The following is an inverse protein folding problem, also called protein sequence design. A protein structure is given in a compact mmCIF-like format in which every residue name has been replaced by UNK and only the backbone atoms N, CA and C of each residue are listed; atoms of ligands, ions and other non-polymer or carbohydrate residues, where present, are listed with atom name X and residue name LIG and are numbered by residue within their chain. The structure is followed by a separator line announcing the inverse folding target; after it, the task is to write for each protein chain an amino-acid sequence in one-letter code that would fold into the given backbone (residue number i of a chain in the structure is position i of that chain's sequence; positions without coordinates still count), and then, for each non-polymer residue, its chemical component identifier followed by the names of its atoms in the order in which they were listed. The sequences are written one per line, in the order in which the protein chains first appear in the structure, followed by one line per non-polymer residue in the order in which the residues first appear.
data_IF_224239470187
#
_entry.id   IF_224239470187
#
_cell.length_a   1.000
_cell.length_b   1.000
_cell.length_c   1.000
_cell.angle_alpha   90.00
_cell.angle_beta   90.00
_cell.angle_gamma   90.00
#
_symmetry.space_group_name_H-M   'P 1'
#
loop_
_entity.id
_entity.type
_entity.pdbx_description
1 polymer ?
#
# COMPACT_ATOMS: atom_id res chain seq x y z
N UNK A 1 -31.41 21.94 59.58
CA UNK A 1 -30.88 21.86 58.52
C UNK A 1 -30.32 20.58 57.90
N UNK A 2 -31.15 19.95 56.92
CA UNK A 2 -30.16 18.67 56.88
C UNK A 2 -29.42 18.57 55.27
N UNK A 3 -27.94 19.08 55.38
CA UNK A 3 -26.79 19.30 54.46
C UNK A 3 -27.14 17.98 53.54
N UNK A 4 -27.85 17.95 52.02
CA UNK A 4 -27.39 17.09 51.08
C UNK A 4 -26.17 17.03 50.35
N UNK A 5 -25.61 16.05 50.32
CA UNK A 5 -24.38 15.99 49.70
C UNK A 5 -25.27 15.58 48.33
N UNK A 6 -24.24 16.70 47.75
CA UNK A 6 -24.37 16.16 45.81
C UNK A 6 -22.64 15.04 45.51
N UNK A 7 -23.28 14.17 45.11
CA UNK A 7 -22.30 13.08 44.66
C UNK A 7 -22.15 13.90 43.15
N UNK A 8 -21.49 14.00 42.41
CA UNK A 8 -21.02 14.28 41.03
C UNK A 8 -19.90 13.08 41.19
N UNK A 9 -20.72 12.12 40.06
CA UNK A 9 -20.20 11.44 39.42
C UNK A 9 -19.81 11.52 38.34
N UNK A 10 -17.98 11.76 38.19
CA UNK A 10 -17.50 11.65 37.24
C UNK A 10 -17.36 10.62 36.36
N UNK A 11 -18.19 10.77 35.21
CA UNK A 11 -17.62 9.74 34.00
C UNK A 11 -16.35 9.42 33.48
N UNK A 12 -15.61 8.54 33.79
CA UNK A 12 -14.40 8.81 33.03
C UNK A 12 -14.76 7.91 32.12
N UNK A 13 -14.54 8.49 30.95
CA UNK A 13 -14.57 8.05 29.35
C UNK A 13 -13.23 7.55 29.37
N UNK A 14 -13.15 6.39 29.11
CA UNK A 14 -12.14 5.59 28.08
C UNK A 14 -11.57 5.41 27.15
N UNK A 15 -10.74 6.68 26.62
CA UNK A 15 -11.12 6.45 24.98
C UNK A 15 -10.23 4.96 24.76
N UNK A 16 -10.93 3.97 23.89
CA UNK A 16 -10.12 3.30 23.33
C UNK A 16 -8.85 3.25 22.98
N UNK A 17 -7.73 2.97 22.63
CA UNK A 17 -6.62 3.02 22.37
C UNK A 17 -6.83 2.95 20.82
N UNK A 18 -6.78 3.70 20.22
CA UNK A 18 -6.50 2.82 18.80
C UNK A 18 -5.64 1.88 18.62
N UNK A 19 -5.59 0.16 18.15
CA UNK A 19 -4.04 -0.41 17.64
C UNK A 19 -3.39 0.72 16.82
N UNK A 20 -1.95 0.77 17.35
CA UNK A 20 -1.65 1.60 16.17
C UNK A 20 -0.91 -0.02 15.44
N UNK A 21 -0.48 0.40 13.59
CA UNK A 21 -0.09 -0.66 12.79
C UNK A 21 1.51 -0.86 13.53
N UNK A 22 1.87 -2.21 13.30
CA UNK A 22 3.16 -2.33 13.87
C UNK A 22 3.88 -2.46 12.52
N UNK A 23 5.32 -2.38 12.30
CA UNK A 23 5.90 -2.70 10.80
C UNK A 23 6.61 -3.66 11.21
N UNK A 24 6.54 -4.93 10.94
CA UNK A 24 6.61 -5.88 11.15
C UNK A 24 6.73 -6.99 9.83
N UNK A 25 6.32 -6.25 8.77
CA UNK A 25 5.48 -7.33 7.34
C UNK A 25 4.83 -8.09 7.47
N UNK A 26 3.78 -7.99 8.75
CA UNK A 26 2.78 -9.30 8.86
C UNK A 26 1.15 -7.99 8.74
N UNK A 27 0.11 -8.53 7.75
CA UNK A 27 -1.01 -7.52 7.93
C UNK A 27 -1.53 -7.59 9.55
N UNK A 28 -1.44 -6.50 9.84
CA UNK A 28 -2.48 -6.24 10.93
C UNK A 28 -3.62 -6.67 10.95
N UNK A 29 -4.45 -6.91 12.24
CA UNK A 29 -6.24 -6.21 11.87
C UNK A 29 -6.67 -5.10 11.43
N UNK A 30 -5.53 -4.02 12.09
CA UNK A 30 -5.76 -2.96 11.68
C UNK A 30 -6.20 -2.15 10.23
N UNK A 31 -5.59 -3.29 9.32
CA UNK A 31 -5.53 -3.18 8.23
C UNK A 31 -7.30 -3.01 7.73
N UNK A 32 -7.76 -3.78 8.45
CA UNK A 32 -9.19 -4.48 7.44
C UNK A 32 -8.69 -5.88 6.49
N UNK A 33 -9.56 -6.25 5.28
CA UNK A 33 -9.78 -6.72 4.61
C UNK A 33 -8.13 -6.30 3.67
N UNK A 34 -7.92 -7.37 3.00
CA UNK A 34 -7.04 -6.76 1.37
C UNK A 34 -7.57 -5.98 0.76
N UNK A 35 -6.82 -5.10 0.14
CA UNK A 35 -8.06 -3.85 -0.59
C UNK A 35 -8.09 -4.90 -2.03
N UNK A 36 -6.72 -5.22 -2.45
CA UNK A 36 -6.44 -5.91 -3.93
C UNK A 36 -6.05 -7.16 -3.28
N UNK A 37 -6.72 -8.44 -4.78
CA UNK A 37 -5.84 -9.88 -4.57
C UNK A 37 -5.09 -9.75 -5.66
N UNK A 38 -4.06 -10.70 -5.78
CA UNK A 38 -3.24 -11.13 -7.22
C UNK A 38 -3.81 -12.29 -7.42
N UNK A 39 -4.17 -12.08 -8.94
CA UNK A 39 -4.80 -13.10 -9.49
C UNK A 39 -4.18 -13.82 -11.02
N UNK A 40 -2.73 -13.37 -10.85
CA UNK A 40 -1.71 -13.83 -11.73
C UNK A 40 -0.54 -14.80 -11.32
N UNK A 41 -0.17 -15.73 -11.33
CA UNK A 41 1.35 -16.52 -11.13
C UNK A 41 2.06 -16.00 -11.59
N UNK A 42 3.15 -16.20 -10.53
CA UNK A 42 4.41 -15.61 -10.38
C UNK A 42 5.33 -15.82 -11.48
N UNK A 43 5.61 -15.39 -12.51
CA UNK A 43 7.62 -15.47 -13.28
C UNK A 43 8.82 -15.17 -12.69
N UNK A 44 8.33 -14.40 -11.50
CA UNK A 44 9.99 -14.24 -11.10
C UNK A 44 10.34 -14.66 -9.54
N UNK A 45 9.66 -16.02 -9.78
CA UNK A 45 10.28 -17.24 -8.52
C UNK A 45 9.12 -16.80 -7.65
N UNK A 46 8.20 -18.64 -7.01
CA UNK A 46 7.87 -18.63 -6.04
C UNK A 46 8.61 -18.82 -5.09
N UNK A 47 8.29 -18.46 -4.11
CA UNK A 47 8.82 -18.69 -2.71
C UNK A 47 8.74 -19.85 -1.80
N UNK A 48 9.34 -21.04 -1.48
CA UNK A 48 9.58 -21.97 -0.82
C UNK A 48 10.50 -22.27 0.87
N UNK A 49 11.12 -20.86 0.98
CA UNK A 49 11.65 -21.01 1.76
C UNK A 49 11.08 -21.18 3.33
N UNK A 50 9.86 -20.86 3.16
CA UNK A 50 9.18 -20.05 4.65
C UNK A 50 9.94 -19.62 5.97
N UNK A 51 11.37 -18.96 5.25
CA UNK A 51 12.12 -18.14 6.17
C UNK A 51 11.93 -16.48 6.47
N UNK A 52 12.31 -15.74 7.08
CA UNK A 52 11.70 -14.25 7.85
C UNK A 52 12.63 -13.34 6.85
N UNK A 53 14.25 -13.74 6.79
CA UNK A 53 14.78 -12.96 5.85
C UNK A 53 15.58 -13.22 4.20
N UNK A 54 14.87 -14.32 4.31
CA UNK A 54 15.39 -14.74 2.57
C UNK A 54 14.20 -15.28 1.99
N UNK A 55 14.03 -15.27 0.97
CA UNK A 55 13.25 -15.70 -0.55
C UNK A 55 14.20 -16.20 -1.43
N UNK A 56 13.53 -17.26 -2.39
CA UNK A 56 14.55 -17.88 -3.22
C UNK A 56 13.27 -17.49 -4.66
N UNK A 57 12.71 -16.20 -4.47
CA UNK A 57 11.96 -16.03 -4.83
C UNK A 57 10.73 -14.48 -4.88
N UNK A 58 10.36 -13.66 -6.08
CA UNK A 58 9.69 -12.73 -5.57
C UNK A 58 8.14 -12.79 -5.91
N UNK A 59 7.45 -12.61 -5.38
CA UNK A 59 5.54 -12.53 -5.64
C UNK A 59 4.90 -11.52 -4.68
N UNK A 60 3.71 -11.10 -5.38
CA UNK A 60 3.03 -10.02 -4.95
C UNK A 60 1.74 -10.92 -4.61
N UNK A 61 1.16 -11.27 -3.17
CA UNK A 61 -0.23 -12.27 -3.51
C UNK A 61 -1.74 -11.04 -2.96
N UNK A 62 -0.97 -10.42 -2.31
CA UNK A 62 -2.50 -9.24 -2.02
C UNK A 62 -1.79 -7.70 -1.19
N UNK A 63 -2.55 -6.53 -1.35
CA UNK A 63 -2.49 -5.25 -1.00
C UNK A 63 -3.13 -5.09 -0.11
N UNK A 64 -3.04 -4.53 0.89
CA UNK A 64 -3.27 -3.82 2.37
C UNK A 64 -2.91 -2.49 2.68
N UNK A 65 -3.27 -1.45 2.74
CA UNK A 65 -3.47 -0.30 2.83
C UNK A 65 -4.42 0.37 4.39
N UNK A 66 -3.74 1.58 5.13
CA UNK A 66 -4.41 1.88 5.64
C UNK A 66 -3.39 3.88 5.88
N UNK A 67 -4.21 4.64 6.03
CA UNK A 67 -3.92 6.11 6.33
C UNK A 67 -3.81 6.49 7.62
N UNK A 68 -3.19 6.78 8.70
CA UNK A 68 -3.45 6.55 9.76
C UNK A 68 -2.19 7.42 10.31
N UNK A 69 -2.41 8.45 11.43
CA UNK A 69 -1.50 9.30 12.17
C UNK A 69 -0.55 10.16 11.22
N UNK A 70 -0.98 10.42 10.18
CA UNK A 70 -0.06 11.57 9.47
C UNK A 70 0.92 10.66 8.47
N UNK A 71 -0.13 9.18 7.89
CA UNK A 71 1.36 7.97 7.35
C UNK A 71 0.15 7.55 6.31
N UNK A 72 0.44 6.83 5.51
CA UNK A 72 0.42 5.92 4.04
C UNK A 72 1.08 4.51 4.62
N UNK A 73 0.32 3.97 5.58
CA UNK A 73 1.06 2.30 5.17
C UNK A 73 0.54 1.18 4.23
N UNK A 74 1.21 0.73 3.79
CA UNK A 74 0.82 -0.27 2.75
C UNK A 74 1.64 -1.57 3.19
N UNK A 75 0.78 -2.83 3.70
CA UNK A 75 1.15 -4.25 3.61
C UNK A 75 1.00 -4.81 2.43
N UNK A 76 2.48 -5.13 1.02
CA UNK A 76 2.30 -5.93 0.31
C UNK A 76 2.62 -7.13 0.41
N UNK A 77 1.38 -8.30 0.41
CA UNK A 77 1.75 -9.65 0.92
C UNK A 77 2.87 -10.07 -0.53
N UNK A 78 3.09 -11.46 -0.11
CA UNK A 78 4.15 -12.03 -0.51
C UNK A 78 5.63 -11.87 0.07
N UNK A 79 6.44 -12.23 -1.08
CA UNK A 79 7.77 -12.31 -1.36
C UNK A 79 8.74 -11.44 -1.75
N UNK A 80 9.93 -10.87 -1.29
CA UNK A 80 10.71 -9.89 -1.89
C UNK A 80 12.16 -10.91 -2.17
N UNK A 81 12.67 -11.48 -2.75
CA UNK A 81 13.62 -11.81 -2.88
C UNK A 81 15.12 -11.47 -2.37
N UNK A 82 15.93 -12.25 -2.03
CA UNK A 82 16.86 -11.68 -1.03
C UNK A 82 18.37 -11.28 -1.79
N UNK A 83 18.04 -11.17 -3.08
CA UNK A 83 18.79 -10.72 -4.42
C UNK A 83 18.79 -9.73 -4.94
N UNK A 84 18.59 -8.41 -3.70
CA UNK A 84 18.36 -6.90 -4.28
C UNK A 84 17.01 -6.69 -5.50
N UNK A 85 16.43 -7.83 -5.91
CA UNK A 85 14.77 -7.73 -6.88
C UNK A 85 14.42 -6.35 -5.82
N UNK A 86 13.75 -5.48 -7.16
CA UNK A 86 12.75 -4.06 -6.59
C UNK A 86 11.68 -4.37 -6.42
N UNK A 87 11.29 -4.13 -4.89
CA UNK A 87 9.45 -3.50 -5.47
C UNK A 87 9.41 -1.79 -5.44
N UNK A 88 9.14 -1.44 -6.84
CA UNK A 88 8.93 -0.60 -6.96
C UNK A 88 6.98 0.14 -6.36
N UNK A 89 7.40 1.15 -6.17
CA UNK A 89 5.91 1.96 -5.56
C UNK A 89 5.73 3.14 -6.04
N UNK A 90 4.39 3.21 -7.22
CA UNK A 90 4.25 4.49 -7.19
C UNK A 90 2.92 5.19 -6.91
N UNK A 91 2.41 6.21 -6.59
CA UNK A 91 1.74 6.94 -5.69
C UNK A 91 1.19 8.60 -6.58
N UNK A 92 -0.36 8.19 -7.00
CA UNK A 92 -1.25 9.08 -7.51
C UNK A 92 -1.80 9.99 -6.24
N UNK A 93 -1.91 10.94 -5.84
CA UNK A 93 -2.59 11.38 -4.88
C UNK A 93 -3.27 12.58 -4.99
N UNK A 94 -2.58 13.81 -5.62
CA UNK A 94 -2.68 15.13 -6.08
C UNK A 94 -2.72 15.38 -7.58
N UNK A 95 -3.38 16.50 -8.02
CA UNK A 95 -3.43 17.10 -9.19
C UNK A 95 -1.91 17.18 -10.01
N UNK A 96 -1.27 16.99 -10.90
CA UNK A 96 -0.34 17.12 -11.83
C UNK A 96 0.36 15.49 -12.23
N UNK A 97 1.82 15.27 -10.93
CA UNK A 97 2.48 14.05 -11.26
C UNK A 97 2.80 13.65 -12.65
N UNK A 98 3.26 12.21 -12.98
CA UNK A 98 3.92 12.22 -14.56
C UNK A 98 3.09 11.00 -14.91
N UNK A 99 2.70 10.83 -15.73
CA UNK A 99 1.68 9.57 -16.21
C UNK A 99 2.78 8.57 -17.28
N UNK A 100 4.04 9.64 -17.56
CA UNK A 100 4.90 8.75 -17.80
C UNK A 100 6.10 9.17 -17.32
N UNK A 101 6.94 8.10 -16.80
CA UNK A 101 8.26 9.37 -16.39
C UNK A 101 9.06 9.25 -17.14
N UNK A 102 9.66 10.48 -16.73
CA UNK A 102 10.24 11.51 -17.48
C UNK A 102 11.88 11.42 -17.10
N UNK A 103 13.31 11.47 -17.89
CA UNK A 103 14.34 11.20 -17.98
C UNK A 103 15.01 12.25 -17.18
N UNK A 104 14.53 13.11 -16.68
CA UNK A 104 14.99 14.29 -15.42
C UNK A 104 14.34 14.24 -14.60
N UNK A 105 14.15 13.53 -13.89
CA UNK A 105 13.91 13.34 -12.45
C UNK A 105 15.22 12.86 -11.50
N UNK A 106 14.94 12.45 -9.96
CA UNK A 106 16.14 12.44 -9.19
C UNK A 106 16.63 11.31 -9.53
N UNK A 107 18.16 11.74 -9.35
CA UNK A 107 19.16 10.80 -9.55
C UNK A 107 19.50 9.53 -8.29
N UNK A 108 17.93 8.54 -8.25
CA UNK A 108 18.35 7.85 -7.02
C UNK A 108 18.35 6.08 -7.24
N UNK A 109 18.61 5.32 -6.39
CA UNK A 109 18.95 4.08 -6.29
C UNK A 109 19.64 3.78 -7.77
N UNK A 110 21.12 4.25 -7.78
CA UNK A 110 21.85 3.79 -8.90
C UNK A 110 21.40 4.39 -10.33
N UNK A 111 20.78 5.46 -10.07
CA UNK A 111 19.69 5.94 -11.54
C UNK A 111 18.37 4.80 -11.63
N UNK A 112 18.16 3.72 -11.08
CA UNK A 112 17.08 2.55 -11.43
C UNK A 112 15.77 3.65 -11.75
N UNK A 113 15.22 5.20 -11.09
CA UNK A 113 14.42 5.74 -11.47
C UNK A 113 14.02 5.88 -12.95
N UNK A 114 15.52 6.98 -13.46
CA UNK A 114 16.22 7.26 -14.75
C UNK A 114 16.02 6.17 -15.39
N UNK A 115 16.18 4.27 -14.88
CA UNK A 115 16.59 3.48 -15.98
C UNK A 115 14.87 3.08 -16.30
N UNK A 116 14.18 3.70 -15.67
CA UNK A 116 12.42 3.03 -16.00
C UNK A 116 11.94 4.21 -17.11
N UNK A 117 13.18 5.77 -17.10
CA UNK A 117 12.56 6.52 -17.52
C UNK A 117 12.53 6.91 -19.40
N UNK A 118 11.58 7.58 -19.89
CA UNK A 118 11.46 7.80 -21.47
C UNK A 118 14.13 8.38 -21.87
N UNK A 119 14.23 7.38 -22.54
CA UNK A 119 15.51 7.99 -23.67
C UNK A 119 15.81 8.86 -24.46
N UNK A 120 16.09 10.17 -23.92
CA UNK A 120 16.07 11.30 -25.09
C UNK A 120 17.19 11.47 -25.72
N UNK A 121 18.72 10.61 -25.35
CA UNK A 121 19.67 10.20 -26.02
C UNK A 121 19.83 9.42 -27.37
N UNK A 122 19.01 8.34 -27.49
CA UNK A 122 18.59 7.64 -28.93
C UNK A 122 17.73 8.03 -29.55
N UNK A 123 17.65 7.59 -30.87
CA UNK A 123 16.48 7.85 -32.03
C UNK A 123 15.08 6.56 -31.05
N UNK A 124 14.17 7.25 -30.49
CA UNK A 124 13.22 6.87 -29.86
C UNK A 124 13.09 5.37 -29.87
N UNK A 125 13.47 4.57 -29.57
CA UNK A 125 13.28 2.96 -29.31
C UNK A 125 12.49 2.46 -27.92
N UNK A 126 12.64 3.58 -27.09
CA UNK A 126 11.83 3.41 -25.76
C UNK A 126 11.08 4.74 -25.43
N UNK A 127 10.20 4.84 -24.46
CA UNK A 127 9.77 5.56 -24.57
C UNK A 127 8.84 6.11 -23.03
N UNK A 128 9.56 5.03 -22.19
CA UNK A 128 9.45 5.28 -20.28
C UNK A 128 8.47 4.81 -20.12
N UNK A 129 8.52 4.03 -18.99
CA UNK A 129 6.95 3.71 -18.29
C UNK A 129 5.89 4.42 -18.55
N UNK A 130 4.84 3.76 -18.68
CA UNK A 130 3.65 4.95 -18.90
C UNK A 130 2.41 4.13 -18.23
N UNK A 131 2.09 4.46 -16.90
CA UNK A 131 0.80 4.32 -16.64
C UNK A 131 -0.68 4.38 -17.17
N UNK A 132 -1.74 4.25 -16.15
CA UNK A 132 -3.19 4.11 -16.60
C UNK A 132 -3.37 5.61 -17.25
N UNK A 133 -4.16 5.74 -18.16
CA UNK A 133 -4.54 7.29 -18.07
C UNK A 133 -4.71 7.88 -16.99
N UNK A 134 -5.64 7.56 -16.07
CA UNK A 134 -6.15 8.21 -14.90
C UNK A 134 -5.12 8.10 -13.55
N UNK A 135 -3.72 7.59 -14.19
CA UNK A 135 -2.93 7.64 -13.02
C UNK A 135 -1.72 8.73 -13.54
N UNK A 136 -1.39 9.34 -12.45
CA UNK A 136 -0.24 10.35 -12.58
C UNK A 136 0.91 10.02 -11.41
N UNK A 137 1.69 9.82 -10.97
CA UNK A 137 2.54 9.49 -10.04
C UNK A 137 3.18 11.22 -9.90
N UNK A 138 3.08 10.84 -8.55
CA UNK A 138 3.66 12.02 -8.10
C UNK A 138 4.45 11.77 -7.15
N UNK A 139 5.04 10.69 -6.18
CA UNK A 139 5.89 10.09 -5.58
C UNK A 139 6.23 8.54 -5.75
N UNK A 140 7.52 8.04 -6.13
CA UNK A 140 8.06 6.52 -6.13
C UNK A 140 9.00 6.23 -4.55
N UNK A 141 8.76 5.44 -4.43
CA UNK A 141 8.89 4.42 -3.13
C UNK A 141 10.06 3.35 -3.84
N UNK A 142 11.44 3.21 -3.65
CA UNK A 142 11.59 2.08 -4.07
C UNK A 142 12.27 1.67 -3.08
N UNK A 143 12.06 -0.34 -2.56
CA UNK A 143 12.26 -0.61 -1.37
C UNK A 143 12.95 -2.15 -2.30
N UNK A 144 14.04 -2.58 -1.42
CA UNK A 144 15.05 -3.68 -1.97
C UNK A 144 15.43 -4.47 -0.77
N UNK A 145 15.73 -5.99 -0.62
CA UNK A 145 16.67 -6.71 0.54
C UNK A 145 17.64 -7.55 -0.09
N UNK A 146 18.63 -7.76 0.16
CA UNK A 146 19.57 -8.75 0.43
C UNK A 146 21.43 -8.73 1.14
N UNK A 147 22.13 -9.01 0.59
CA UNK A 147 23.13 -8.99 1.14
C UNK A 147 23.54 -9.82 2.42
N UNK A 148 24.73 -10.33 2.67
CA UNK A 148 25.41 -10.31 4.05
C UNK A 148 26.23 -9.97 4.66
N UNK A 149 26.36 -9.18 6.16
CA UNK A 149 25.00 -9.35 6.74
C UNK A 149 23.26 -9.06 5.47
N UNK A 150 22.41 -9.70 6.13
CA UNK A 150 21.46 -9.05 5.46
C UNK A 150 20.94 -8.35 5.81
N UNK A 151 19.99 -6.93 4.76
CA UNK A 151 19.66 -5.67 5.24
C UNK A 151 18.54 -5.17 4.26
N UNK A 152 17.82 -4.23 4.41
CA UNK A 152 16.50 -3.90 3.99
C UNK A 152 16.97 -2.43 3.44
N UNK A 153 16.42 -1.95 2.49
CA UNK A 153 16.97 -0.57 1.42
C UNK A 153 16.16 0.47 0.96
N UNK A 154 16.15 1.11 1.04
CA UNK A 154 14.95 2.31 0.23
C UNK A 154 15.36 3.48 -0.37
N UNK A 155 14.47 4.09 -0.93
CA UNK A 155 14.69 5.32 -1.91
C UNK A 155 13.07 5.88 -1.90
N UNK A 156 13.34 6.97 -2.00
CA UNK A 156 12.14 7.56 -2.33
C UNK A 156 12.81 9.05 -3.54
N UNK A 157 11.63 9.44 -4.31
CA UNK A 157 11.65 10.38 -5.60
C UNK A 157 10.22 11.34 -5.54
N UNK A 158 10.37 12.06 -5.57
CA UNK A 158 8.86 13.08 -5.94
C UNK A 158 9.40 13.64 -7.34
N UNK A 159 7.99 13.30 -7.86
CA UNK A 159 7.91 13.21 -8.98
C UNK A 159 6.86 14.32 -9.49
N UNK A 160 7.68 15.20 -10.33
CA UNK A 160 6.99 16.63 -10.71
C UNK A 160 6.31 16.57 -12.06
N UNK A 161 5.45 17.09 -12.16
CA UNK A 161 4.76 17.18 -13.62
C UNK A 161 5.97 17.19 -15.38
N UNK A 162 7.05 18.61 -15.07
CA UNK A 162 7.90 18.32 -15.62
C UNK A 162 8.88 17.99 -15.60
N UNK A 163 9.29 17.00 -14.49
CA UNK A 163 10.54 16.35 -13.72
C UNK A 163 10.83 17.21 -13.27
N UNK A 164 12.45 16.64 -12.67
CA UNK A 164 13.14 16.89 -11.09
C UNK A 164 12.28 16.71 -10.13
N UNK A 165 12.26 17.44 -9.08
CA UNK A 165 11.84 16.89 -7.40
C UNK A 165 13.04 16.93 -6.88
N UNK A 166 12.67 16.41 -5.40
CA UNK A 166 13.87 16.03 -4.63
C UNK A 166 13.73 14.41 -4.36
N UNK A 167 14.96 13.64 -4.62
CA UNK A 167 15.18 12.48 -4.14
C UNK A 167 16.68 11.92 -3.40
N UNK A 168 16.25 10.76 -2.57
CA UNK A 168 17.00 10.87 -1.52
C UNK A 168 17.34 8.98 -1.06
N UNK A 169 18.05 8.91 -1.44
CA UNK A 169 18.87 7.41 -0.42
C UNK A 169 18.30 7.36 0.90
N UNK A 170 16.99 6.58 1.45
CA UNK A 170 16.56 6.74 3.22
C UNK A 170 17.60 6.51 3.84
N UNK A 171 18.07 4.98 3.59
CA UNK A 171 19.40 4.40 4.17
C UNK A 171 18.99 2.85 4.14
N UNK A 172 19.33 2.11 5.04
CA UNK A 172 19.81 0.75 4.91
C UNK A 172 19.11 -0.03 6.53
N UNK A 173 18.75 -0.80 7.25
CA UNK A 173 18.43 -1.31 8.22
C UNK A 173 18.20 -2.86 8.06
N UNK A 174 18.76 -3.62 9.35
CA UNK A 174 18.08 -4.93 9.62
C UNK A 174 16.83 -5.22 9.88
N UNK A 175 15.80 -5.18 8.97
CA UNK A 175 14.48 -5.26 9.16
C UNK A 175 13.62 -6.61 8.83
N UNK A 176 15.23 -7.89 8.94
CA UNK A 176 14.41 -8.98 8.85
C UNK A 176 14.14 -9.58 10.46
N UNK A 177 13.66 -10.59 9.85
CA UNK A 177 12.77 -11.73 11.17
C UNK A 177 11.80 -11.15 12.05
N UNK A 178 10.55 -10.51 11.11
CA UNK A 178 9.78 -10.44 10.76
C UNK A 178 9.48 -8.68 12.29
N UNK A 179 10.72 -7.86 11.51
CA UNK A 179 11.60 -6.95 12.42
C UNK A 179 11.42 -5.40 11.57
N UNK A 180 11.83 -4.40 12.08
CA UNK A 180 11.19 -3.33 11.17
C UNK A 180 12.48 -2.35 11.02
N UNK A 181 12.56 -1.45 10.20
CA UNK A 181 13.64 -0.38 10.39
C UNK A 181 12.56 0.85 9.84
N UNK A 182 13.84 1.94 10.77
CA UNK A 182 13.35 3.42 10.55
C UNK A 182 14.31 4.14 9.58
N UNK A 183 13.66 4.90 8.91
CA UNK A 183 14.34 5.25 7.66
C UNK A 183 14.44 7.12 8.15
N UNK A 184 15.38 8.10 6.94
CA UNK A 184 15.05 9.05 7.26
C UNK A 184 13.55 9.37 6.85
N UNK A 185 13.35 10.77 7.41
CA UNK A 185 12.26 11.60 7.36
C UNK A 185 10.96 10.91 7.84
N UNK A 186 10.91 9.83 8.37
CA UNK A 186 9.61 9.22 9.09
C UNK A 186 9.06 8.06 8.63
N UNK A 187 10.14 7.58 7.12
CA UNK A 187 9.70 6.33 6.35
C UNK A 187 10.01 5.06 7.49
N UNK A 188 9.57 4.26 7.09
CA UNK A 188 9.70 2.86 7.95
C UNK A 188 9.90 1.61 6.58
N UNK A 189 10.00 0.39 7.11
CA UNK A 189 9.91 -0.70 5.89
C UNK A 189 9.98 -1.59 7.18
N UNK A 190 8.85 -2.63 6.95
CA UNK A 190 8.79 -4.06 8.09
C UNK A 190 9.04 -5.62 6.45
N UNK A 191 9.53 -6.40 7.59
CA UNK A 191 9.73 -7.45 5.97
C UNK A 191 9.87 -8.79 7.26
N UNK A 192 8.61 -9.44 6.43
CA UNK A 192 8.88 -11.26 6.59
C UNK A 192 8.50 -12.00 5.21
N UNK A 193 10.03 -12.41 4.72
CA UNK A 193 10.07 -13.32 3.82
C UNK A 193 9.09 -14.75 4.17
N UNK A 194 8.73 -15.06 5.06
CA UNK A 194 8.19 -16.33 5.22
C UNK A 194 7.22 -17.28 4.76
N UNK A 195 6.43 -16.49 3.48
CA UNK A 195 4.89 -16.44 2.91
C UNK A 195 5.63 -18.00 2.39
N UNK A 196 4.73 -18.72 1.92
CA UNK A 196 4.59 -20.21 1.23
C UNK A 196 3.82 -20.40 0.63
N UNK A 197 2.71 -19.31 0.36
CA UNK A 197 1.23 -19.52 0.24
C UNK A 197 0.78 -18.13 -1.01
N UNK A 198 -0.25 -18.44 -2.05
CA UNK A 198 -0.62 -17.87 -2.50
C UNK A 198 -0.49 -18.15 -3.91
N UNK A 199 0.35 -16.86 -4.85
CA UNK A 199 0.35 -17.22 -6.47
C UNK A 199 1.25 -18.51 -6.26
N UNK A 200 1.07 -19.35 -7.17
CA UNK A 200 2.48 -20.78 -7.70
C UNK A 200 3.34 -20.13 -9.51
N UNK A 201 4.37 -20.10 -8.94
CA UNK A 201 5.22 -19.96 -10.51
C UNK A 201 4.39 -20.55 -11.49
N UNK A 202 4.53 -19.60 -12.50
CA UNK A 202 3.63 -19.88 -13.92
C UNK A 202 3.29 -18.23 -14.83
N UNK A 203 2.29 -18.43 -15.81
CA UNK A 203 1.75 -17.59 -16.37
C UNK A 203 0.05 -17.74 -16.40
N UNK A 204 -0.22 -18.19 -15.57
CA UNK A 204 -1.93 -18.42 -15.87
C UNK A 204 -2.50 -17.72 -14.56
N UNK A 205 -3.64 -17.47 -14.36
CA UNK A 205 -4.27 -17.14 -13.25
C UNK A 205 -4.20 -17.80 -11.95
N UNK A 206 -3.68 -17.35 -11.04
CA UNK A 206 -3.33 -17.51 -9.49
C UNK A 206 -4.35 -17.04 -8.59
N UNK A 207 -4.20 -16.74 -7.38
CA UNK A 207 -5.09 -16.96 -6.34
C UNK A 207 -4.53 -16.43 -4.90
N UNK A 208 -4.11 -15.18 -4.52
CA UNK A 208 -3.21 -14.46 -4.12
C UNK A 208 -3.72 -14.31 -2.53
N UNK A 209 -5.40 -14.89 -2.29
CA UNK A 209 -6.22 -15.04 -1.18
C UNK A 209 -5.24 -15.43 0.54
N UNK A 210 -5.42 -15.27 0.98
CA UNK A 210 -4.85 -15.59 2.35
C UNK A 210 -3.86 -15.44 2.71
N UNK A 211 -2.57 -14.44 2.00
CA UNK A 211 -1.65 -14.26 2.29
C UNK A 211 -1.32 -13.01 3.02
N UNK A 212 -0.66 -12.89 3.90
CA UNK A 212 -0.69 -11.69 5.37
C UNK A 212 0.54 -11.26 5.97
N UNK A 213 1.94 -12.40 5.07
CA UNK A 213 3.73 -11.67 5.17
C UNK A 213 3.71 -11.39 4.07
N UNK A 214 5.19 -10.27 3.95
CA UNK A 214 5.39 -9.80 3.16
C UNK A 214 5.80 -8.33 3.34
N UNK A 215 5.83 -7.54 2.71
CA UNK A 215 6.47 -5.96 2.92
C UNK A 215 6.12 -5.36 3.40
N UNK A 216 6.07 -4.70 4.13
CA UNK A 216 5.12 -3.45 4.73
C UNK A 216 6.23 -1.90 4.92
N UNK A 217 5.72 -0.76 4.01
CA UNK A 217 6.21 0.42 4.01
C UNK A 217 5.24 1.40 4.93
N UNK A 218 5.77 1.92 5.35
CA UNK A 218 5.20 3.39 5.86
C UNK A 218 5.68 4.83 5.19
N UNK A 219 5.11 5.38 4.82
CA UNK A 219 5.57 6.76 4.13
C UNK A 219 4.69 8.19 4.79
N UNK A 220 5.18 9.11 4.88
CA UNK A 220 4.75 10.16 5.58
C UNK A 220 3.98 10.84 4.70
N UNK A 221 2.63 11.25 5.03
CA UNK A 221 1.75 12.02 3.88
C UNK A 221 2.70 13.11 3.22
N UNK A 222 3.45 13.91 4.43
CA UNK A 222 4.16 14.92 4.07
C UNK A 222 5.07 15.10 2.83
N UNK A 223 5.41 13.54 2.48
CA UNK A 223 6.65 13.28 1.81
C UNK A 223 5.79 13.51 0.23
N UNK A 224 4.32 13.55 0.38
CA UNK A 224 3.70 13.88 -0.99
C UNK A 224 3.32 15.30 -1.27
N UNK A 225 3.77 15.66 -2.10
CA UNK A 225 3.90 17.26 -2.38
C UNK A 225 2.58 17.67 -2.51
N UNK A 226 1.82 18.60 -1.55
CA UNK A 226 0.80 19.32 -1.84
C UNK A 226 -0.22 18.32 -1.41
N UNK A 227 -0.31 17.15 -1.08
CA UNK A 227 -1.34 16.28 -0.35
C UNK A 227 -2.06 17.13 1.07
N UNK A 228 -2.83 17.54 0.79
CA UNK A 228 -4.07 17.24 2.31
C UNK A 228 -5.24 16.12 2.48
N UNK A 229 -5.89 15.95 1.78
CA UNK A 229 -6.40 14.98 1.78
C UNK A 229 -6.97 14.21 0.53
N UNK A 230 -8.30 13.25 0.25
CA UNK A 230 -8.56 12.59 -0.66
C UNK A 230 -7.77 11.19 -0.90
N UNK A 231 -8.43 10.38 -1.75
CA UNK A 231 -8.00 8.85 -2.40
C UNK A 231 -6.40 8.97 -2.65
N UNK A 232 -5.74 7.62 -2.29
CA UNK A 232 -4.44 7.55 -2.62
C UNK A 232 -4.49 6.45 -4.06
N UNK A 233 -3.87 6.53 -4.78
CA UNK A 233 -3.86 5.73 -5.97
C UNK A 233 -2.32 5.09 -5.96
N UNK A 234 -2.46 3.74 -5.91
CA UNK A 234 -0.43 3.17 -5.59
C UNK A 234 -0.71 1.96 -6.47
N UNK A 235 0.04 2.26 -7.11
CA UNK A 235 0.82 1.21 -8.40
C UNK A 235 2.31 0.81 -7.95
N UNK A 236 1.89 -0.39 -7.51
CA UNK A 236 2.91 -1.53 -7.62
C UNK A 236 3.51 -2.80 -8.27
N UNK A 237 4.76 -2.82 -8.07
CA UNK A 237 5.35 -3.78 -8.76
C UNK A 237 6.87 -4.54 -8.53
N UNK A 238 7.02 -5.57 -8.82
CA UNK A 238 8.22 -6.12 -8.54
C UNK A 238 9.20 -5.87 -9.85
N UNK A 239 10.66 -5.34 -9.98
CA UNK A 239 11.69 -5.32 -10.71
C UNK A 239 12.67 -6.27 -10.49
N UNK A 240 13.09 -6.54 -11.32
CA UNK A 240 15.20 -6.77 -11.36
C UNK A 240 16.02 -6.04 -10.68
N UNK A 241 16.88 -6.36 -10.07
CA UNK A 241 17.36 -5.71 -9.27
C UNK A 241 18.44 -4.12 -9.80
N UNK A 242 18.62 -4.16 -11.39
CA UNK A 242 18.64 -2.87 -12.14
C UNK A 242 17.82 -2.30 -12.61
N UNK A 243 16.24 -2.04 -11.78
CA UNK A 243 15.68 -1.74 -12.61
C UNK A 243 15.15 -1.68 -14.54
N UNK A 244 15.38 -2.90 -14.48
CA UNK A 244 15.84 -3.03 -16.48
C UNK A 244 14.90 -4.43 -16.74
N UNK A 245 14.22 -5.66 -15.97
CA UNK A 245 13.29 -6.25 -16.19
C UNK A 245 12.20 -6.52 -14.81
N UNK A 246 10.95 -5.38 -15.75
CA UNK A 246 9.70 -5.29 -14.93
C UNK A 246 9.02 -6.90 -14.98
N UNK A 247 8.32 -7.42 -13.83
CA UNK A 247 7.93 -8.74 -13.76
C UNK A 247 6.34 -8.71 -14.22
N UNK A 248 5.86 -9.87 -13.88
CA UNK A 248 4.43 -10.12 -14.14
C UNK A 248 3.87 -9.78 -12.91
N UNK A 249 4.40 -9.63 -11.99
CA UNK A 249 3.69 -9.40 -10.33
C UNK A 249 3.45 -7.90 -10.33
N UNK A 250 2.30 -7.50 -10.69
CA UNK A 250 1.56 -5.72 -10.31
C UNK A 250 0.69 -6.27 -9.57
N UNK A 251 0.29 -5.41 -8.86
CA UNK A 251 -1.14 -4.53 -8.27
C UNK A 251 -1.35 -3.58 -8.52
N UNK A 252 -2.76 -3.72 -9.11
CA UNK A 252 -3.58 -4.27 -9.68
C UNK A 252 -3.71 -5.61 -10.78
N UNK A 253 -3.94 -6.76 -10.43
CA UNK A 253 -2.93 -8.02 -11.39
C UNK A 253 -3.41 -7.73 -12.61
N UNK A 254 -2.54 -8.67 -13.57
CA UNK A 254 -2.77 -8.51 -15.36
C UNK A 254 -3.54 -9.50 -15.47
N UNK A 255 -4.83 -10.63 -14.84
CA UNK A 255 -5.16 -11.70 -15.10
C UNK A 255 -4.09 -12.70 -15.88
N UNK A 256 -3.20 -12.83 -15.35
CA UNK A 256 -2.00 -13.96 -15.98
C UNK A 256 -1.36 -13.35 -16.97
N UNK A 257 -0.56 -13.89 -17.06
CA UNK A 257 0.50 -13.72 -18.37
C UNK A 257 2.06 -13.58 -18.13
N UNK A 258 3.12 -12.94 -18.52
CA UNK A 258 4.38 -13.14 -18.82
C UNK A 258 5.00 -12.16 -18.19
N UNK A 259 6.05 -12.35 -17.91
CA UNK A 259 7.09 -10.98 -16.98
C UNK A 259 7.20 -9.91 -18.48
N UNK A 260 7.11 -8.52 -18.22
CA UNK A 260 6.45 -7.44 -18.91
C UNK A 260 7.63 -7.13 -19.44
N UNK A 261 9.19 -7.56 -18.93
CA UNK A 261 10.38 -7.13 -19.52
C UNK A 261 10.97 -5.67 -19.17
N UNK A 262 11.53 -5.63 -20.32
CA UNK A 262 11.88 -3.89 -20.48
C UNK A 262 11.03 -2.84 -19.77
N UNK A 263 10.73 -2.35 -18.55
CA UNK A 263 10.13 -1.25 -18.37
C UNK A 263 10.02 0.01 -19.44
N UNK A 264 10.66 0.84 -20.30
CA UNK A 264 10.58 1.84 -20.46
C UNK A 264 10.03 1.32 -22.09
N UNK A 265 9.69 0.00 -22.50
CA UNK A 265 8.72 -0.30 -23.21
C UNK A 265 7.05 -0.69 -22.35
N UNK A 266 7.21 -0.65 -21.42
CA UNK A 266 5.53 -0.55 -21.02
C UNK A 266 4.21 -0.08 -20.85
N UNK A 267 3.57 -0.23 -21.29
CA UNK A 267 2.18 1.37 -21.17
C UNK A 267 0.93 0.08 -20.67
N UNK A 268 0.81 0.59 -19.63
CA UNK A 268 -0.09 -0.12 -18.91
C UNK A 268 -1.57 0.67 -19.32
N UNK A 269 -2.12 1.45 -19.93
CA UNK A 269 -3.28 1.50 -20.55
C UNK A 269 -3.63 0.65 -21.59
N UNK A 270 -2.55 -0.59 -22.13
CA UNK A 270 -2.44 -0.97 -23.02
C UNK A 270 -2.92 -2.43 -22.28
N UNK A 271 -2.68 -2.72 -21.15
CA UNK A 271 -3.09 -3.81 -20.51
C UNK A 271 -4.24 -3.55 -19.56
N UNK A 272 -5.82 -4.71 -19.86
CA UNK A 272 -7.11 -4.77 -19.48
C UNK A 272 -6.73 -4.80 -18.19
N UNK A 273 -7.79 -3.43 -17.43
CA UNK A 273 -7.76 -3.21 -16.18
C UNK A 273 -7.68 -2.27 -15.79
N UNK A 274 -7.36 -1.38 -14.39
CA UNK A 274 -6.69 -0.47 -13.57
C UNK A 274 -5.33 -1.56 -13.20
N UNK A 275 -4.02 -0.89 -13.35
CA UNK A 275 -2.53 -1.55 -12.76
C UNK A 275 -2.24 -0.72 -11.62
N UNK A 276 -3.39 -0.22 -10.90
CA UNK A 276 -3.28 0.20 -9.44
C UNK A 276 -4.93 -0.09 -8.38
N UNK A 277 -4.16 0.20 -7.42
CA UNK A 277 -5.66 0.22 -6.66
C UNK A 277 -5.53 1.57 -5.64
N UNK A 278 -6.84 1.94 -5.02
CA UNK A 278 -6.91 2.43 -4.19
C UNK A 278 -6.82 2.87 -3.04
N UNK A 279 -6.07 3.84 -2.48
CA UNK A 279 -6.37 3.95 -0.83
C UNK A 279 -7.67 4.55 -0.48
N UNK A 280 -8.64 4.84 -0.29
CA UNK A 280 -9.35 5.84 0.56
C UNK A 280 -9.08 6.44 1.81
N UNK A 281 -8.66 7.56 1.48
CA UNK A 281 -8.58 8.32 2.63
C UNK A 281 -10.10 9.29 2.88
N UNK A 282 -10.91 8.15 2.59
CA UNK A 282 -11.98 8.37 3.97
C UNK A 282 -11.79 8.80 5.07
N UNK A 283 -10.91 9.66 5.56
CA UNK A 283 -10.10 9.86 6.36
C UNK A 283 -10.26 9.11 7.42
N UNK A 284 -9.47 8.16 8.33
CA UNK A 284 -9.86 7.64 9.13
C UNK A 284 -11.05 8.37 9.70
N UNK A 285 -11.98 7.68 9.85
CA UNK A 285 -13.88 8.73 10.21
C UNK A 285 -13.31 8.56 11.41
N UNK A 286 -13.05 9.96 12.30
CA UNK A 286 -13.44 9.94 13.64
C UNK A 286 -15.01 9.06 13.76
N UNK A 287 -15.47 8.81 12.70
CA UNK A 287 -17.13 8.83 12.36
C UNK A 287 -16.94 7.27 12.03
N UNK A 288 -16.81 6.21 12.20
CA UNK A 288 -17.05 4.82 11.85
C UNK A 288 -18.23 4.48 11.10
N UNK A 289 -18.99 5.27 12.11
CA UNK A 289 -21.00 5.37 11.50
C UNK A 289 -20.87 6.02 10.20
N UNK A 290 -20.21 6.97 9.54
CA UNK A 290 -20.46 7.29 8.17
C UNK A 290 -19.75 6.02 6.83
N UNK A 291 -20.70 5.04 6.71
CA UNK A 291 -20.64 4.17 5.81
C UNK A 291 -20.32 4.40 4.16
N UNK A 292 -20.84 5.44 3.83
CA UNK A 292 -20.73 6.20 2.44
C UNK A 292 -19.99 7.29 2.28
N UNK A 293 -19.06 7.42 3.67
CA UNK A 293 -18.27 8.72 3.37
C UNK A 293 -18.62 9.91 2.87
N UNK A 294 -19.89 10.34 3.01
CA UNK A 294 -20.06 11.52 2.99
C UNK A 294 -19.79 12.76 3.86
N UNK A 295 -19.21 12.55 5.06
CA UNK A 295 -18.70 13.06 6.02
C UNK A 295 -20.03 13.59 7.18
N UNK A 296 -20.88 12.97 7.01
CA UNK A 296 -22.27 12.92 8.01
C UNK A 296 -23.02 11.65 8.04
N UNK A 297 -23.50 10.89 9.40
CA UNK A 297 -23.83 9.83 9.45
C UNK A 297 -25.47 10.12 9.80
N UNK A 298 -25.82 9.36 8.73
CA UNK A 298 -27.62 9.80 8.11
C UNK A 298 -28.39 8.67 7.64
N UNK A 299 -29.23 9.26 7.22
CA UNK A 299 -30.19 7.92 6.82
C UNK A 299 -29.58 6.81 5.16
N UNK A 300 -28.74 7.17 4.72
CA UNK A 300 -27.81 6.62 3.41
C UNK A 300 -27.01 5.39 4.67
N UNK A 301 -26.31 5.36 5.47
CA UNK A 301 -25.62 4.98 6.61
C UNK A 301 -26.31 3.84 7.12
N UNK A 302 -27.41 4.54 7.77
CA UNK A 302 -28.68 3.58 8.36
C UNK A 302 -28.43 2.58 7.29
N UNK A 303 -28.98 2.75 5.79
CA UNK A 303 -29.76 1.74 5.00
C UNK A 303 -28.74 1.22 4.75
N UNK A 304 -27.27 1.58 4.52
CA UNK A 304 -26.28 0.37 4.52
C UNK A 304 -25.58 -0.53 5.13
N UNK A 305 -25.78 -0.09 6.97
CA UNK A 305 -25.62 -1.14 7.58
C UNK A 305 -26.71 -2.28 7.39
N UNK A 306 -28.44 -1.78 7.12
CA UNK A 306 -29.22 -2.12 7.54
C UNK A 306 -29.41 -3.44 6.19
N UNK A 307 -28.90 -3.06 5.25
CA UNK A 307 -28.76 -4.21 3.85
C UNK A 307 -27.44 -4.88 4.31
N UNK A 308 -27.15 -4.59 5.15
CA UNK A 308 -25.60 -6.18 5.45
C UNK A 308 -26.14 -7.02 6.79
N UNK A 309 -27.03 -7.00 7.53
CA UNK A 309 -27.33 -7.09 8.53
C UNK A 309 -27.41 -8.72 8.47
N UNK A 310 -26.54 -8.92 9.83
CA UNK A 310 -25.79 -10.55 10.02
C UNK A 310 -24.90 -11.01 8.79
N UNK A 311 -24.38 -9.98 8.39
CA UNK A 311 -23.20 -10.36 7.44
C UNK A 311 -21.95 -9.82 8.33
N UNK A 312 -20.79 -9.82 7.67
CA UNK A 312 -19.47 -9.32 7.53
C UNK A 312 -18.98 -8.54 6.61
N UNK A 313 -18.28 -7.32 6.97
CA UNK A 313 -18.00 -6.47 5.99
C UNK A 313 -18.68 -4.56 6.63
N UNK A 314 -18.80 -3.93 5.61
CA UNK A 314 -19.39 -2.99 5.80
C UNK A 314 -20.85 -2.33 6.50
N UNK A 315 -20.71 -2.23 7.56
CA UNK A 315 -21.64 -2.07 8.95
C UNK A 315 -21.12 -2.60 9.90
N UNK A 316 -20.26 -3.42 10.31
CA UNK A 316 -19.56 -4.12 10.71
C UNK A 316 -18.87 -3.25 11.94
N UNK A 317 -19.10 -1.91 12.48
CA UNK A 317 -18.65 -0.87 13.17
C UNK A 317 -17.84 -1.13 14.25
N UNK A 318 -18.11 -2.23 15.18
CA UNK A 318 -17.24 -2.93 16.60
C UNK A 318 -16.27 -3.80 16.02
N UNK A 319 -16.29 -4.51 14.84
CA UNK A 319 -15.68 -5.69 14.15
C UNK A 319 -15.50 -6.58 14.64
N UNK A 320 -16.89 -7.27 15.17
CA UNK A 320 -17.24 -8.33 16.01
C UNK A 320 -17.40 -9.12 14.81
N UNK A 321 -17.15 -9.39 13.71
CA UNK A 321 -17.52 -9.91 13.11
C UNK A 321 -18.86 -10.52 12.50
N UNK A 322 -20.05 -9.33 13.04
CA UNK A 322 -21.55 -9.27 12.09
C UNK A 322 -22.06 -8.25 12.25
N UNK A 323 -23.00 -7.68 11.26
CA UNK A 323 -23.49 -6.55 11.45
C UNK A 323 -24.69 -6.85 12.34
N UNK A 324 -24.42 -6.11 13.44
CA UNK A 324 -25.87 -6.48 14.51
C UNK A 324 -26.59 -5.23 15.43
N UNK A 325 -27.00 -5.44 16.15
CA UNK A 325 -27.71 -4.20 17.24
C UNK A 325 -26.42 -3.60 18.00
N UNK A 326 -25.21 -4.03 18.04
CA UNK A 326 -24.28 -3.42 18.67
C UNK A 326 -23.95 -1.71 17.73
N UNK A 327 -23.88 -2.95 16.36
CA UNK A 327 -23.25 -1.19 15.18
C UNK A 327 -24.58 -0.50 15.15
N UNK A 328 -25.43 -0.87 15.08
CA UNK A 328 -26.71 -0.01 14.91
C UNK A 328 -26.76 0.85 16.04
N UNK A 329 -26.16 0.54 17.41
CA UNK A 329 -26.48 1.03 18.81
C UNK A 329 -25.33 2.52 18.49
N UNK A 330 -23.76 1.95 17.70
CA UNK A 330 -23.13 2.72 17.37
C UNK A 330 -22.80 3.75 16.42
N UNK A 331 -23.82 3.27 15.21
CA UNK A 331 -24.18 4.32 14.27
C UNK A 331 -25.36 5.39 14.61
N UNK A 332 -26.41 5.27 15.53
CA UNK A 332 -26.94 5.92 15.46
C UNK A 332 -26.39 6.95 16.97
N UNK A 333 -25.49 6.72 17.80
CA UNK A 333 -24.79 7.19 18.60
C UNK A 333 -23.44 8.17 18.43
N UNK A 334 -23.62 8.25 16.78
CA UNK A 334 -22.87 9.13 15.74
C UNK A 334 -23.58 9.52 15.03
N UNK A 335 -24.84 10.07 15.23
CA UNK A 335 -25.33 10.67 14.03
C UNK A 335 -25.68 12.13 13.64
N UNK A 336 -25.23 12.60 12.55
CA UNK A 336 -24.76 13.70 12.35
C UNK A 336 -23.85 14.11 11.90
N UNK A 337 -22.81 15.52 11.56
CA UNK A 337 -21.78 15.65 10.96
C UNK A 337 -20.80 15.00 11.56
N UNK A 338 -19.36 14.28 11.21
CA UNK A 338 -18.75 13.79 11.64
C UNK A 338 -17.43 14.88 11.93
N UNK A 339 -17.10 15.00 13.03
CA UNK A 339 -16.03 16.17 13.59
C UNK A 339 -14.76 15.44 13.23
#
# INVERSE_FOLDING_TARGET
MRNKLMYVAALAVATAAQAQVVLDGVADKTYGAAIIIQNTQTQFGDSTLGVVDFANGSELDAGFAKIDGGYLYLMLAGNLESNFNKLEIFIDAVDGGQNKLLPNNPTVDFEGLLRMADDVNTPKVVEGLTFDADFSADLWVGTTCGGNPFAVYMNYAELLTEGGGNGNYLGSGGAGAGGAASFKSGFGFGLDNSNILGVVGGTKLGDGTGCTTGVEVRIPLTAIAGYTAGDIKVCAFINGSGHDFLSNQVLAPLGGGANLGEPRLVNFENIPGAQYFVVSNSGGSSCPADLDASGTVDAADLSGLLGNWGASGIGDIDQSGAVDAADLSALLGSWGACI
#
